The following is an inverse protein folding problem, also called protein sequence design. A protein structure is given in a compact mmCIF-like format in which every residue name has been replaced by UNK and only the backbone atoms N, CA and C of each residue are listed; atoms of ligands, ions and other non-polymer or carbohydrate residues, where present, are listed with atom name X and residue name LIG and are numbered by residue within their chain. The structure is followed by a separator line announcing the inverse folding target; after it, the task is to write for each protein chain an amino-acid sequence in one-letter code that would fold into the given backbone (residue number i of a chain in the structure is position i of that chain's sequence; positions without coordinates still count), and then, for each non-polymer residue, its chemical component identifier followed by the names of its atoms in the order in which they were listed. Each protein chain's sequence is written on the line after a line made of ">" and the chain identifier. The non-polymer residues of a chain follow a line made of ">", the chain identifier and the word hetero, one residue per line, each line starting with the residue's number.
data_IF_518330626814
#
_entry.id   IF_518330626814
#
_cell.length_a   1.000
_cell.length_b   1.000
_cell.length_c   1.000
_cell.angle_alpha   90.00
_cell.angle_beta   90.00
_cell.angle_gamma   90.00
#
_symmetry.space_group_name_H-M   'P 1'
#
loop_
_entity.id
_entity.type
_entity.pdbx_description
1 polymer ?
#
# COMPACT_ATOMS: atom_id res chain seq x y z
N UNK A 1 -5.59 14.61 -1.22
CA UNK A 1 -4.78 14.20 -2.32
C UNK A 1 -5.41 12.49 -1.97
N UNK A 2 -5.81 11.87 -3.77
CA UNK A 2 -6.09 10.56 -3.87
C UNK A 2 -4.16 9.65 -4.14
N UNK A 3 -3.95 9.05 -3.16
CA UNK A 3 -2.52 7.97 -2.86
C UNK A 3 -2.78 6.77 -3.13
N UNK A 4 -2.57 5.98 -4.47
CA UNK A 4 -2.55 4.57 -5.27
C UNK A 4 -1.07 3.99 -4.71
N UNK A 5 -1.19 3.41 -3.73
CA UNK A 5 0.07 2.61 -3.42
C UNK A 5 -0.02 0.71 -3.90
N UNK A 6 0.58 0.41 -4.51
CA UNK A 6 0.86 -0.91 -4.67
C UNK A 6 1.02 -1.69 -3.59
N UNK A 7 0.16 -3.21 -3.56
CA UNK A 7 0.50 -3.74 -2.20
C UNK A 7 1.81 -4.43 -1.83
N UNK A 8 2.37 -5.51 -2.99
CA UNK A 8 3.53 -6.22 -3.05
C UNK A 8 4.48 -5.66 -3.34
N UNK A 9 5.37 -5.94 -2.32
CA UNK A 9 6.88 -5.31 -2.07
C UNK A 9 6.36 -3.73 -2.22
N UNK A 10 5.38 -3.14 -1.36
CA UNK A 10 5.47 -1.55 -1.02
C UNK A 10 4.77 -1.82 0.66
N UNK A 11 3.36 -2.31 0.68
CA UNK A 11 3.21 -2.69 1.89
C UNK A 11 3.38 -4.05 2.62
N UNK A 12 3.72 -5.27 1.53
CA UNK A 12 3.97 -6.68 1.92
C UNK A 12 5.19 -6.91 1.31
N UNK A 13 5.57 -7.91 1.69
CA UNK A 13 6.95 -9.08 1.52
C UNK A 13 6.25 -9.95 1.05
N UNK A 14 6.47 -10.28 0.05
CA UNK A 14 5.69 -11.48 -0.84
C UNK A 14 6.36 -12.91 0.18
N UNK A 15 5.81 -14.00 0.19
CA UNK A 15 6.77 -15.32 0.58
C UNK A 15 7.37 -15.73 -0.43
N UNK A 16 8.29 -16.44 0.01
CA UNK A 16 9.09 -16.98 -1.27
C UNK A 16 8.84 -18.49 -1.09
N UNK A 17 8.90 -18.89 -2.39
CA UNK A 17 8.77 -20.39 -3.12
C UNK A 17 6.91 -20.53 -2.88
N UNK A 18 6.30 -19.51 -2.90
CA UNK A 18 4.70 -19.45 -3.13
C UNK A 18 4.26 -18.74 -4.12
N UNK A 19 3.56 -19.35 -4.88
CA UNK A 19 2.94 -18.96 -6.05
C UNK A 19 2.06 -17.60 -6.14
N UNK A 20 2.15 -16.72 -6.82
CA UNK A 20 1.45 -15.67 -6.57
C UNK A 20 -0.27 -15.68 -7.27
N UNK A 21 -0.72 -15.30 -6.02
CA UNK A 21 -2.19 -14.87 -6.73
C UNK A 21 -2.83 -16.00 -5.75
N UNK A 22 -2.28 -16.66 -5.46
CA UNK A 22 -3.31 -17.97 -4.41
C UNK A 22 -3.24 -17.29 -2.74
N UNK A 23 -4.12 -18.30 -2.80
CA UNK A 23 -4.94 -17.91 -1.14
C UNK A 23 -3.02 -18.16 -0.17
N UNK A 24 -2.31 -19.07 -0.42
CA UNK A 24 -1.57 -19.50 0.44
C UNK A 24 -0.48 -18.38 0.40
N UNK A 25 -0.47 -17.92 -0.59
CA UNK A 25 0.83 -16.78 -0.92
C UNK A 25 0.02 -15.36 -0.13
N UNK A 26 -1.12 -15.09 -0.24
CA UNK A 26 -1.61 -13.74 0.87
C UNK A 26 -1.50 -13.90 1.81
N UNK A 27 -1.96 -15.33 2.61
CA UNK A 27 -1.66 -16.08 3.87
C UNK A 27 -0.61 -15.59 4.37
N UNK A 28 0.53 -16.21 3.82
CA UNK A 28 1.72 -16.20 3.94
C UNK A 28 2.57 -14.68 3.88
N UNK A 29 2.40 -13.85 3.09
CA UNK A 29 2.86 -12.33 3.17
C UNK A 29 2.99 -11.53 4.60
N UNK A 30 4.13 -10.56 4.76
CA UNK A 30 4.76 -10.41 5.78
C UNK A 30 4.28 -8.65 5.59
N UNK A 31 3.56 -7.96 6.74
CA UNK A 31 3.55 -6.55 6.50
C UNK A 31 4.71 -6.22 6.35
N UNK A 32 5.48 -4.75 5.88
CA UNK A 32 6.76 -3.87 5.88
C UNK A 32 6.82 -3.44 7.15
N UNK A 33 7.94 -3.44 7.75
CA UNK A 33 8.08 -3.19 8.98
C UNK A 33 7.60 -1.37 9.24
N UNK A 34 6.90 -1.22 10.16
CA UNK A 34 6.12 0.40 10.46
C UNK A 34 5.28 1.01 9.03
N UNK A 35 4.73 0.24 8.24
CA UNK A 35 3.92 0.18 7.17
C UNK A 35 2.50 0.59 8.08
N UNK A 36 1.92 -0.31 8.59
CA UNK A 36 0.38 -0.10 9.44
C UNK A 36 0.44 1.46 10.07
N UNK A 37 1.46 1.93 11.09
CA UNK A 37 1.55 3.18 11.47
C UNK A 37 1.63 4.71 10.13
N UNK A 38 2.72 4.40 9.38
CA UNK A 38 2.39 4.74 7.91
C UNK A 38 1.15 4.97 7.47
N UNK A 39 0.38 4.15 7.20
CA UNK A 39 -0.95 3.85 6.07
C UNK A 39 -1.64 4.49 7.30
N UNK A 40 -1.68 4.26 8.39
CA UNK A 40 -3.28 4.79 9.05
C UNK A 40 -2.68 6.36 9.66
N UNK A 41 -1.85 7.15 9.32
CA UNK A 41 -1.28 8.66 9.42
C UNK A 41 -1.29 9.03 8.22
N UNK A 42 -1.30 8.11 7.00
CA UNK A 42 -1.69 8.62 5.33
C UNK A 42 -3.32 8.75 5.26
N UNK A 43 -4.01 7.47 6.13
CA UNK A 43 -5.38 7.40 6.03
C UNK A 43 -6.53 8.59 6.06
N UNK A 44 -5.86 9.11 7.58
CA UNK A 44 -6.34 10.60 8.25
C UNK A 44 -6.30 11.26 7.24
N UNK A 45 -5.59 11.90 6.38
CA UNK A 45 -5.03 13.03 5.34
C UNK A 45 -5.38 13.03 4.04
N UNK A 46 -5.14 11.31 3.67
CA UNK A 46 -5.43 11.33 2.11
C UNK A 46 -6.40 10.25 2.14
N UNK A 47 -6.61 10.43 0.76
CA UNK A 47 -8.08 9.05 0.03
C UNK A 47 -7.13 7.31 -0.03
N UNK A 48 -6.48 6.86 0.30
CA UNK A 48 -5.62 5.73 0.38
C UNK A 48 -6.68 4.73 -0.50
N UNK A 49 -5.92 4.16 -1.65
CA UNK A 49 -6.35 3.20 -2.96
C UNK A 49 -4.96 2.40 -2.43
N UNK A 50 -5.37 1.46 -2.42
CA UNK A 50 -4.53 0.17 -2.61
C UNK A 50 -4.76 -0.87 -3.95
N UNK A 51 -3.99 -0.83 -5.01
CA UNK A 51 -4.32 -1.24 -6.35
C UNK A 51 -3.07 -2.60 -6.69
N UNK A 52 -3.88 -3.50 -6.39
CA UNK A 52 -2.87 -5.01 -6.28
C UNK A 52 -2.88 -5.60 -7.62
N UNK A 53 -1.61 -6.02 -8.26
CA UNK A 53 -1.63 -6.80 -9.74
C UNK A 53 -2.35 -8.59 -9.00
N UNK A 54 -3.13 -8.93 -8.26
CA UNK A 54 -3.72 -10.05 -8.18
C UNK A 54 -5.28 -10.05 -8.75
N UNK A 55 -5.45 -11.53 -9.55
CA UNK A 55 -6.38 -11.76 -10.17
C UNK A 55 -7.83 -11.12 -9.33
N UNK A 56 -8.41 -10.48 -10.25
CA UNK A 56 -9.81 -10.09 -9.74
C UNK A 56 -10.79 -11.01 -9.38
N UNK A 57 -10.74 -11.91 -8.47
CA UNK A 57 -11.38 -13.70 -8.10
C UNK A 57 -11.78 -12.97 -6.74
N UNK A 58 -13.31 -13.22 -6.10
CA UNK A 58 -13.83 -13.22 -4.91
C UNK A 58 -13.17 -13.90 -4.00
N UNK A 59 -12.40 -15.00 -3.80
CA UNK A 59 -11.81 -15.54 -3.13
C UNK A 59 -10.55 -14.49 -2.57
N UNK A 60 -10.06 -14.37 -3.89
CA UNK A 60 -8.84 -13.18 -3.94
C UNK A 60 -8.51 -12.19 -3.45
N UNK A 61 -9.82 -11.44 -3.39
CA UNK A 61 -10.00 -10.02 -2.99
C UNK A 61 -10.81 -10.11 -1.37
N UNK A 62 -11.08 -11.15 -0.52
CA UNK A 62 -11.45 -11.59 0.57
C UNK A 62 -10.52 -11.95 1.72
N UNK A 63 -9.48 -12.59 0.74
CA UNK A 63 -8.43 -13.11 1.38
C UNK A 63 -7.42 -12.02 1.52
N UNK A 64 -7.47 -10.85 0.80
CA UNK A 64 -6.38 -9.37 0.65
C UNK A 64 -7.43 -9.04 1.81
N UNK A 65 -8.48 -8.60 1.70
CA UNK A 65 -9.61 -7.67 2.30
C UNK A 65 -8.92 -8.21 3.90
N UNK A 66 -9.07 -9.53 4.58
CA UNK A 66 -8.66 -10.49 5.81
C UNK A 66 -7.79 -10.22 5.96
N UNK A 67 -6.58 -10.12 5.13
CA UNK A 67 -4.92 -9.95 5.67
C UNK A 67 -4.77 -8.16 6.05
N UNK A 68 -5.51 -7.57 5.41
CA UNK A 68 -5.20 -5.90 5.49
C UNK A 68 -5.56 -5.32 6.71
N UNK A 69 -6.93 -6.17 7.18
CA UNK A 69 -7.39 -6.05 8.42
C UNK A 69 -6.88 -6.46 9.54
N UNK A 70 -6.41 -8.13 9.44
CA UNK A 70 -5.57 -8.76 10.35
C UNK A 70 -4.41 -7.80 10.84
N UNK A 71 -3.55 -7.56 9.63
CA UNK A 71 -2.19 -6.63 9.99
C UNK A 71 -2.88 -5.12 10.48
N UNK A 72 -3.83 -4.39 10.62
CA UNK A 72 -4.10 -3.09 11.05
C UNK A 72 -3.49 -2.10 9.86
N UNK A 73 -3.91 -2.56 8.53
CA UNK A 73 -3.44 -1.47 7.36
C UNK A 73 -4.95 -0.55 6.84
N UNK A 74 -4.98 0.60 7.27
CA UNK A 74 -5.64 1.54 6.99
C UNK A 74 -6.16 1.84 5.49
N UNK A 75 -6.89 1.85 4.24
CA UNK A 75 -7.10 2.03 3.07
C UNK A 75 -8.37 2.21 3.39
N UNK A 76 -8.73 3.05 2.01
CA UNK A 76 -10.39 3.66 1.79
C UNK A 76 -10.67 2.55 0.82
N UNK A 77 -10.08 2.20 -0.14
CA UNK A 77 -10.39 1.40 -1.73
C UNK A 77 -9.39 0.18 -1.97
N UNK A 78 -10.12 -1.07 -2.13
CA UNK A 78 -8.91 -1.57 -2.76
C UNK A 78 -9.28 -2.42 -4.47
N UNK A 79 -8.38 -2.47 -5.06
CA UNK A 79 -8.55 -3.14 -6.26
C UNK A 79 -7.74 -3.85 -7.20
N UNK A 80 -7.96 -4.55 -7.34
CA UNK A 80 -7.29 -5.87 -8.26
C UNK A 80 -6.88 -5.89 -9.39
N UNK A 81 -6.21 -6.63 -10.21
CA UNK A 81 -5.99 -6.76 -11.47
C UNK A 81 -5.62 -5.39 -12.22
N UNK A 82 -4.42 -5.12 -11.63
CA UNK A 82 -3.46 -4.24 -11.88
C UNK A 82 -2.75 -4.74 -12.97
N UNK A 83 -2.53 -4.35 -13.99
CA UNK A 83 -1.63 -4.86 -15.16
C UNK A 83 -0.31 -4.45 -14.68
N UNK A 84 1.07 -5.34 -15.53
CA UNK A 84 2.29 -5.06 -15.06
C UNK A 84 2.65 -3.98 -14.95
N UNK A 85 2.37 -3.94 -16.44
CA UNK A 85 3.23 -2.08 -16.95
C UNK A 85 2.03 -1.68 -17.71
N UNK A 86 1.15 -0.49 -16.56
CA UNK A 86 0.32 0.00 -17.06
C UNK A 86 0.58 1.35 -17.85
N UNK A 87 -0.02 1.72 -18.91
CA UNK A 87 -0.25 3.05 -19.09
C UNK A 87 -1.50 3.48 -19.31
N UNK A 88 -0.69 4.83 -18.59
CA UNK A 88 -2.04 5.77 -17.06
C UNK A 88 -2.32 6.83 -18.87
N UNK A 89 -3.01 6.47 -19.46
CA UNK A 89 -3.90 6.91 -20.63
C UNK A 89 -5.35 7.70 -19.53
N UNK A 90 -5.37 8.96 -19.68
CA UNK A 90 -6.68 9.22 -19.04
C UNK A 90 -6.71 9.61 -17.47
N UNK A 91 -5.67 9.00 -17.06
CA UNK A 91 -5.33 8.95 -15.83
C UNK A 91 -4.51 10.48 -15.48
N UNK A 92 -5.27 11.46 -14.14
CA UNK A 92 -4.77 12.36 -13.55
C UNK A 92 -3.78 12.36 -13.01
N UNK A 93 -3.12 13.97 -13.54
CA UNK A 93 -1.29 13.65 -13.49
C UNK A 93 -0.76 13.25 -12.15
N UNK A 94 -2.03 13.59 -10.64
CA UNK A 94 -1.26 12.89 -9.79
C UNK A 94 -0.95 11.83 -9.40
N UNK A 95 -2.16 11.01 -9.94
CA UNK A 95 -2.13 9.20 -10.18
C UNK A 95 -0.58 8.63 -10.93
N UNK A 96 -0.48 9.55 -12.19
CA UNK A 96 0.68 8.94 -12.75
C UNK A 96 1.95 9.54 -12.19
N UNK A 97 1.82 10.40 -11.47
CA UNK A 97 3.19 10.66 -10.87
C UNK A 97 3.10 9.69 -9.58
N UNK A 98 2.67 9.16 -8.80
CA UNK A 98 2.36 8.57 -7.44
C UNK A 98 2.61 7.30 -7.87
N UNK A 99 2.53 6.79 -9.18
CA UNK A 99 2.64 5.89 -9.23
C UNK A 99 4.29 5.39 -9.85
N UNK A 100 4.61 6.24 -10.95
CA UNK A 100 5.95 6.10 -11.59
C UNK A 100 7.08 5.98 -10.24
N UNK A 101 6.42 7.07 -9.14
CA UNK A 101 7.54 7.40 -7.87
C UNK A 101 7.38 6.39 -6.82
N UNK A 102 6.68 5.31 -7.26
CA UNK A 102 6.45 4.48 -5.98
C UNK A 102 7.95 3.47 -5.89
N UNK A 103 8.42 3.11 -7.29
CA UNK A 103 9.78 2.56 -7.33
C UNK A 103 10.67 3.62 -6.89
N UNK A 104 10.69 4.64 -7.12
CA UNK A 104 11.96 6.03 -7.47
C UNK A 104 11.80 6.66 -5.72
N UNK A 105 10.94 6.30 -4.82
CA UNK A 105 10.59 6.86 -3.71
C UNK A 105 10.31 8.55 -3.65
N UNK A 106 9.46 8.69 -4.60
CA UNK A 106 9.15 10.31 -4.70
C UNK A 106 8.23 10.76 -3.56
N UNK A 107 7.05 10.62 -4.29
CA UNK A 107 6.17 11.52 -3.57
C UNK A 107 5.70 10.07 -2.17
N UNK A 108 5.90 8.94 -2.22
CA UNK A 108 5.86 7.98 -0.81
C UNK A 108 6.92 8.39 -0.29
N UNK A 109 8.39 8.61 -0.30
CA UNK A 109 9.50 8.98 0.21
C UNK A 109 9.19 10.32 0.93
N UNK A 110 8.62 11.41 0.44
CA UNK A 110 8.05 12.54 0.74
C UNK A 110 7.47 12.46 2.39
N UNK A 111 6.17 11.74 2.21
CA UNK A 111 5.61 11.35 2.47
C UNK A 111 6.17 10.70 3.99
N UNK A 112 6.57 9.47 3.78
CA UNK A 112 7.66 9.05 4.86
C UNK A 112 8.26 9.23 5.54
N UNK A 113 9.10 10.65 5.05
CA UNK A 113 9.58 11.91 6.03
C UNK A 113 8.88 12.58 6.56
N UNK A 114 7.68 12.94 5.48
CA UNK A 114 6.97 13.89 7.04
C UNK A 114 6.09 13.21 8.06
N UNK A 115 5.96 12.03 7.87
CA UNK A 115 5.86 10.81 9.13
C UNK A 115 6.69 10.65 9.99
N UNK A 116 8.12 10.43 9.63
CA UNK A 116 8.75 10.21 10.49
C UNK A 116 8.85 11.31 10.92
N UNK A 117 9.26 12.77 10.55
CA UNK A 117 9.48 13.51 11.40
C UNK A 117 8.48 13.77 12.55
N UNK A 118 7.29 14.10 11.89
CA UNK A 118 5.73 14.38 13.37
C UNK A 118 5.65 13.17 13.89
N UNK A 119 6.31 12.04 13.79
CA UNK A 119 6.15 10.89 14.93
C UNK A 119 7.87 11.32 16.19
N UNK A 120 8.60 11.93 15.18
CA UNK A 120 9.64 12.33 16.20
C UNK A 120 9.05 13.38 17.43
N UNK A 121 8.29 14.40 16.65
CA UNK A 121 7.96 15.57 17.33
C UNK A 121 6.64 15.29 18.29
N UNK A 122 6.08 13.98 18.14
CA UNK A 122 4.96 13.23 18.63
C UNK A 122 5.93 13.23 19.79
N UNK A 123 6.95 12.33 20.01
CA UNK A 123 7.48 11.48 21.12
C UNK A 123 8.58 12.29 21.80
N UNK A 124 9.00 13.28 21.38
CA UNK A 124 9.29 14.17 22.14
C UNK A 124 8.36 14.93 22.97
N UNK A 125 6.87 15.44 22.68
CA UNK A 125 6.06 16.03 23.37
C UNK A 125 5.67 15.06 24.50
N UNK A 126 5.94 13.88 24.69
CA UNK A 126 5.83 12.60 26.05
C UNK A 126 6.85 12.80 27.09
N UNK A 127 8.04 13.15 26.48
CA UNK A 127 8.99 13.38 28.21
C UNK A 127 9.20 14.80 28.29
#
# INVERSE_FOLDING_TARGET
>A
MKLVFDLDNVICTPPKGIKFGVIEYINNAKPIEDVAEFMAWCYDRHEIIIWANRPNDLAVKLATEKWLELHSIKYHRLLLDKPDNPVYVNETPSHAKFYKHLGDLGIVAELYEEWKNDKIEREKDKH
#
